data_IF_836759133073
#
_entry.id   IF_836759133073
#
_cell.length_a   1.000
_cell.length_b   1.000
_cell.length_c   1.000
_cell.angle_alpha   90.00
_cell.angle_beta   90.00
_cell.angle_gamma   90.00
#
_symmetry.space_group_name_H-M   'P 1'
#
loop_
_entity.id
_entity.type
_entity.pdbx_description
1 polymer ?
#
# COMPACT_ATOMS: atom_id res chain seq x y z
N UNK A 1 19.71 9.04 -45.46
CA UNK A 1 18.57 9.78 -44.77
C UNK A 1 18.15 9.22 -43.68
N UNK A 2 18.58 7.34 -43.84
CA UNK A 2 17.65 6.69 -42.33
C UNK A 2 18.55 6.47 -41.33
N UNK A 3 20.02 6.46 -41.31
CA UNK A 3 20.74 6.67 -40.31
C UNK A 3 20.55 7.60 -39.56
N UNK A 4 19.53 8.88 -39.79
CA UNK A 4 19.71 10.22 -39.01
C UNK A 4 18.25 10.26 -38.39
N UNK A 5 16.83 9.98 -39.29
CA UNK A 5 16.13 8.84 -38.37
C UNK A 5 16.15 8.68 -37.66
N UNK A 6 16.86 7.52 -37.22
CA UNK A 6 17.40 6.30 -36.04
C UNK A 6 17.98 7.23 -35.25
N UNK A 7 19.07 7.94 -34.93
CA UNK A 7 19.61 8.88 -34.53
C UNK A 7 18.51 9.91 -33.69
N UNK A 8 17.66 10.59 -34.62
CA UNK A 8 16.85 11.18 -33.68
C UNK A 8 15.47 10.78 -32.84
N UNK A 9 15.11 9.31 -33.05
CA UNK A 9 14.35 8.76 -32.31
C UNK A 9 15.07 8.07 -31.39
N UNK A 10 16.29 7.65 -31.13
CA UNK A 10 16.93 7.42 -29.89
C UNK A 10 17.39 8.86 -29.21
N UNK A 11 17.63 9.72 -29.46
CA UNK A 11 17.61 10.92 -29.06
C UNK A 11 16.47 11.42 -28.11
N UNK A 12 15.37 11.54 -28.88
CA UNK A 12 14.13 11.57 -28.27
C UNK A 12 13.72 11.12 -27.59
N UNK A 13 13.61 9.44 -27.60
CA UNK A 13 13.58 8.19 -26.75
C UNK A 13 14.20 8.59 -25.29
N UNK A 14 15.27 8.57 -25.18
CA UNK A 14 16.46 8.77 -24.50
C UNK A 14 16.04 10.27 -23.42
N UNK A 15 15.63 11.16 -24.16
CA UNK A 15 14.96 12.27 -23.35
C UNK A 15 13.78 12.49 -22.31
N UNK A 16 13.00 11.70 -23.11
CA UNK A 16 11.25 10.83 -22.21
C UNK A 16 11.83 10.12 -21.60
N UNK A 17 12.66 9.31 -21.72
CA UNK A 17 13.39 8.55 -20.51
C UNK A 17 13.81 9.00 -19.05
N UNK A 18 14.69 10.18 -18.91
CA UNK A 18 14.85 11.23 -18.31
C UNK A 18 13.61 11.84 -17.88
N UNK A 19 13.34 12.40 -18.39
CA UNK A 19 11.68 13.67 -17.86
C UNK A 19 11.25 12.45 -16.81
N UNK A 20 10.88 11.20 -17.54
CA UNK A 20 10.10 10.29 -15.99
C UNK A 20 10.90 10.21 -14.91
N UNK A 21 12.42 9.43 -15.03
CA UNK A 21 12.90 9.23 -13.95
C UNK A 21 13.33 10.38 -13.09
N UNK A 22 13.07 11.73 -13.81
CA UNK A 22 12.92 13.01 -12.31
C UNK A 22 11.61 13.07 -12.29
N UNK A 23 10.38 12.66 -12.72
CA UNK A 23 9.09 12.83 -12.27
C UNK A 23 9.04 11.66 -11.25
N UNK A 24 9.28 10.60 -11.45
CA UNK A 24 9.70 9.59 -10.40
C UNK A 24 9.85 9.71 -8.88
N UNK A 25 11.43 10.99 -9.18
CA UNK A 25 12.16 11.00 -7.85
C UNK A 25 11.37 11.90 -7.01
N UNK A 26 10.85 12.74 -7.77
CA UNK A 26 10.07 14.14 -7.32
C UNK A 26 8.73 13.80 -6.18
N UNK A 27 8.34 12.15 -5.59
CA UNK A 27 7.67 11.94 -4.77
C UNK A 27 8.41 11.61 -3.30
N UNK A 28 9.77 12.33 -2.90
CA UNK A 28 10.07 12.54 -1.87
C UNK A 28 9.24 13.43 -0.88
N UNK A 29 8.30 12.89 -0.16
CA UNK A 29 7.44 13.93 0.71
C UNK A 29 8.46 13.86 2.30
N UNK A 30 8.41 15.60 2.54
CA UNK A 30 9.13 15.62 3.52
C UNK A 30 7.86 15.10 4.79
N UNK A 31 8.64 14.34 5.58
CA UNK A 31 7.52 13.50 6.48
C UNK A 31 8.06 14.31 8.30
N UNK A 32 7.08 14.23 8.88
CA UNK A 32 6.63 14.61 10.27
C UNK A 32 6.97 13.58 10.64
N UNK A 33 7.80 13.37 11.75
CA UNK A 33 7.70 11.17 12.38
C UNK A 33 7.02 11.85 13.93
N UNK A 34 5.53 11.84 13.47
CA UNK A 34 4.90 11.60 15.72
C UNK A 34 5.56 10.63 15.92
N UNK A 35 6.07 10.81 17.59
CA UNK A 35 6.26 9.70 18.35
C UNK A 35 5.51 8.67 19.08
N UNK A 36 5.15 7.76 19.05
CA UNK A 36 3.76 6.79 19.77
C UNK A 36 5.03 5.96 20.47
N UNK A 37 4.48 6.23 22.17
CA UNK A 37 4.86 5.36 23.01
C UNK A 37 4.36 3.93 22.76
N UNK A 38 4.90 2.97 22.57
CA UNK A 38 4.30 1.62 22.81
C UNK A 38 4.80 0.83 24.24
N UNK A 39 5.28 1.64 25.15
CA UNK A 39 5.80 0.32 26.35
C UNK A 39 4.87 0.14 27.31
N UNK A 40 3.44 0.14 27.36
CA UNK A 40 2.50 -0.22 28.06
C UNK A 40 2.24 -1.21 27.06
N UNK A 41 1.91 -1.05 26.04
CA UNK A 41 1.25 -2.32 25.43
C UNK A 41 2.25 -3.23 24.61
N UNK A 42 3.38 -3.13 24.83
CA UNK A 42 4.59 -3.99 24.63
C UNK A 42 4.94 -4.82 26.32
N UNK A 43 4.40 -4.31 27.14
CA UNK A 43 4.21 -4.89 28.26
C UNK A 43 2.88 -5.57 28.39
N UNK A 44 1.35 -5.58 27.97
CA UNK A 44 0.46 -6.64 28.29
C UNK A 44 0.87 -7.15 26.81
N UNK A 45 1.81 -7.17 25.82
CA UNK A 45 1.74 -8.46 24.93
C UNK A 45 3.04 -9.49 25.76
N UNK A 46 3.96 -9.08 26.12
CA UNK A 46 4.68 -10.07 26.90
C UNK A 46 4.27 -10.49 27.99
N UNK A 47 3.53 -9.86 28.58
CA UNK A 47 2.70 -10.70 29.83
C UNK A 47 1.80 -12.06 29.33
N UNK A 48 0.95 -11.95 27.77
CA UNK A 48 0.40 -13.32 27.46
C UNK A 48 -0.96 -13.29 27.78
N UNK A 49 -1.55 -11.95 28.45
CA UNK A 49 -2.99 -12.23 29.06
C UNK A 49 -3.88 -12.26 27.76
N UNK A 50 -4.52 -13.62 28.28
CA UNK A 50 -5.63 -14.30 27.62
C UNK A 50 -6.40 -12.85 26.65
N UNK A 51 -6.99 -13.53 25.35
CA UNK A 51 -7.79 -12.52 24.63
C UNK A 51 -9.13 -12.22 25.19
N UNK A 52 -9.78 -12.84 25.72
CA UNK A 52 -11.45 -12.59 26.67
C UNK A 52 -10.96 -11.78 27.78
N UNK A 53 -10.17 -11.24 28.46
CA UNK A 53 -9.12 -9.88 29.33
C UNK A 53 -9.08 -8.91 28.71
N UNK A 54 -8.93 -8.47 27.88
CA UNK A 54 -8.54 -7.44 26.81
C UNK A 54 -10.01 -6.57 26.68
N UNK A 55 -9.61 -5.33 26.94
CA UNK A 55 -10.59 -4.59 26.75
C UNK A 55 -10.38 -3.91 24.78
N UNK A 56 -11.25 -3.56 23.94
CA UNK A 56 -11.56 -2.76 22.67
C UNK A 56 -10.22 -1.77 22.59
N UNK A 57 -9.93 -0.49 23.63
CA UNK A 57 -8.74 0.13 23.61
C UNK A 57 -7.45 -0.63 23.89
N UNK A 58 -7.13 -1.85 24.51
CA UNK A 58 -6.26 -2.78 24.39
C UNK A 58 -5.65 -3.24 23.41
N UNK A 59 -6.96 -3.57 22.86
CA UNK A 59 -6.85 -4.70 21.42
C UNK A 59 -6.75 -3.23 20.27
N UNK A 60 -6.73 -2.35 20.38
CA UNK A 60 -7.07 -1.21 19.53
C UNK A 60 -4.84 -0.74 19.69
N UNK A 61 -4.71 -0.73 20.84
CA UNK A 61 -3.03 -0.12 21.33
C UNK A 61 -2.13 -1.37 20.85
N UNK A 62 -2.57 -2.50 21.04
CA UNK A 62 -1.96 -3.77 20.58
C UNK A 62 -2.16 -3.46 18.79
N UNK A 63 -2.96 -3.56 18.24
CA UNK A 63 -3.08 -3.42 16.96
C UNK A 63 -2.21 -2.24 16.61
N UNK A 64 -2.11 -1.26 16.82
CA UNK A 64 -1.62 0.26 16.53
C UNK A 64 0.42 -0.50 16.46
N UNK A 65 0.45 -0.76 17.65
CA UNK A 65 1.77 -1.40 18.07
C UNK A 65 2.24 -1.97 16.90
N UNK A 66 0.70 -2.95 16.22
CA UNK A 66 1.41 -3.98 15.48
C UNK A 66 1.88 -3.62 13.93
N UNK A 67 0.81 -2.52 13.61
CA UNK A 67 0.89 -2.11 12.50
C UNK A 67 2.38 -1.16 12.10
N UNK A 68 2.72 -0.55 13.50
CA UNK A 68 3.89 0.45 13.65
C UNK A 68 5.24 -0.43 13.41
N UNK A 69 5.09 -1.85 13.70
CA UNK A 69 6.35 -2.59 13.97
C UNK A 69 6.04 -3.41 12.00
N UNK A 70 5.10 -3.00 11.31
CA UNK A 70 4.70 -3.54 10.11
C UNK A 70 4.94 -2.62 8.63
N UNK A 71 4.64 -1.34 9.46
CA UNK A 71 4.78 -0.29 9.22
C UNK A 71 5.51 1.03 9.32
N UNK A 72 7.01 1.26 9.59
CA UNK A 72 7.32 1.85 10.68
C UNK A 72 6.67 3.35 10.21
N UNK A 73 6.71 4.49 10.97
CA UNK A 73 7.09 5.79 10.95
C UNK A 73 5.88 6.30 10.13
N UNK A 74 5.95 7.18 8.96
CA UNK A 74 5.58 7.75 7.94
C UNK A 74 4.24 6.78 7.32
N UNK A 75 5.38 5.56 6.95
CA UNK A 75 4.33 4.24 6.44
C UNK A 75 2.62 3.80 6.76
N UNK A 76 3.23 4.33 8.72
CA UNK A 76 1.82 4.00 9.38
C UNK A 76 0.90 5.01 9.10
N UNK A 77 1.77 6.40 9.31
CA UNK A 77 0.67 7.14 9.63
C UNK A 77 0.11 7.76 8.46
N UNK A 78 0.62 7.38 7.16
CA UNK A 78 -0.18 7.35 5.68
C UNK A 78 -1.49 5.99 5.80
N UNK A 79 -1.06 5.31 5.91
CA UNK A 79 -1.88 4.43 6.44
C UNK A 79 -3.10 4.36 7.34
N UNK A 80 -2.93 5.25 8.07
CA UNK A 80 -4.19 5.90 9.18
C UNK A 80 -4.51 6.89 8.52
N UNK A 81 -3.81 7.61 7.87
CA UNK A 81 -4.94 8.47 7.08
C UNK A 81 -5.83 8.16 5.57
N UNK A 82 -5.28 6.91 5.52
CA UNK A 82 -5.95 6.19 4.05
C UNK A 82 -7.37 6.00 4.76
N UNK A 83 -7.09 5.03 5.91
CA UNK A 83 -8.25 4.75 6.73
C UNK A 83 -9.19 5.41 7.61
N UNK A 84 -9.33 6.39 7.40
CA UNK A 84 -10.56 7.22 8.37
C UNK A 84 -9.62 8.40 9.12
N UNK A 85 -7.98 8.23 9.40
CA UNK A 85 -7.31 9.01 9.99
C UNK A 85 -6.99 8.90 11.71
N UNK A 86 -6.27 8.76 12.29
CA UNK A 86 -6.28 9.02 13.72
C UNK A 86 -7.18 9.11 14.74
N UNK A 87 -8.10 8.36 15.47
CA UNK A 87 -8.59 8.44 16.12
C UNK A 87 -10.58 8.02 15.18
N UNK A 88 -10.49 7.74 13.95
CA UNK A 88 -11.73 7.07 13.06
C UNK A 88 -11.64 6.03 13.75
N UNK A 89 -13.20 5.90 14.05
CA UNK A 89 -13.77 4.18 13.96
C UNK A 89 -13.65 3.45 13.24
N UNK A 90 -13.60 3.39 11.86
CA UNK A 90 -12.42 2.75 10.86
C UNK A 90 -11.12 2.88 11.49
N UNK A 91 -10.69 3.45 11.62
CA UNK A 91 -9.10 3.06 12.37
C UNK A 91 -8.85 2.16 13.60
N UNK A 92 -9.77 2.69 14.46
CA UNK A 92 -9.78 1.60 15.62
C UNK A 92 -10.34 0.50 15.55
N UNK A 93 -11.81 -0.47 14.50
CA UNK A 93 -11.35 -1.37 14.28
C UNK A 93 -10.71 -1.75 13.45
N UNK A 94 -10.17 -1.75 12.64
CA UNK A 94 -9.25 -1.88 11.95
C UNK A 94 -7.69 -2.62 12.84
N UNK A 95 -6.93 -1.87 13.71
CA UNK A 95 -6.30 -1.66 15.11
C UNK A 95 -6.83 -2.86 15.76
N UNK A 96 -8.22 -3.51 16.22
CA UNK A 96 -8.47 -4.28 16.88
C UNK A 96 -8.65 -5.54 16.56
N UNK A 97 -8.79 -5.32 14.91
CA UNK A 97 -9.23 -6.46 14.32
C UNK A 97 -7.72 -7.53 13.92
N UNK A 98 -6.71 -6.33 13.77
CA UNK A 98 -5.13 -6.97 13.28
C UNK A 98 -4.69 -7.33 14.89
N UNK A 99 -4.99 -6.57 15.83
CA UNK A 99 -4.50 -7.65 17.51
C UNK A 99 -5.32 -8.85 17.23
N UNK A 100 -6.72 -9.06 17.43
CA UNK A 100 -7.43 -10.22 17.25
C UNK A 100 -6.67 -11.51 16.56
N UNK A 101 -6.12 -10.99 15.24
CA UNK A 101 -5.57 -11.77 14.12
C UNK A 101 -4.09 -12.28 14.67
N UNK A 102 -3.11 -11.59 14.98
CA UNK A 102 -1.81 -11.60 15.58
C UNK A 102 -1.75 -12.11 16.45
N UNK A 103 -2.26 -11.79 17.85
CA UNK A 103 -2.13 -11.85 19.25
C UNK A 103 -2.86 -12.80 19.40
N UNK A 104 -4.20 -13.11 19.16
CA UNK A 104 -5.28 -14.18 19.89
C UNK A 104 -5.24 -15.15 18.68
N UNK A 105 -4.80 -15.00 17.18
CA UNK A 105 -4.93 -15.70 16.37
C UNK A 105 -6.88 -16.76 15.83
N UNK A 106 -7.44 -15.20 16.43
CA UNK A 106 -8.52 -15.44 15.55
C UNK A 106 -8.25 -15.28 14.40
N UNK A 107 -9.35 -15.94 13.69
CA UNK A 107 -9.80 -15.57 11.85
C UNK A 107 -10.72 -15.07 11.87
N UNK A 108 -10.01 -13.57 11.92
CA UNK A 108 -10.91 -12.34 11.20
C UNK A 108 -10.82 -12.15 9.78
N UNK A 109 -12.01 -12.97 9.59
CA UNK A 109 -11.72 -13.49 7.72
C UNK A 109 -11.46 -12.38 7.01
N UNK A 110 -10.38 -13.01 5.96
CA UNK A 110 -9.53 -11.98 5.39
C UNK A 110 -10.83 -11.56 4.25
N UNK A 111 -11.33 -10.16 4.68
CA UNK A 111 -12.45 -9.45 3.86
C UNK A 111 -12.46 -9.10 2.44
N UNK A 112 -13.93 -8.85 1.68
CA UNK A 112 -14.22 -8.86 0.80
C UNK A 112 -12.96 -7.68 -0.03
N UNK A 113 -12.20 -6.87 0.32
CA UNK A 113 -11.10 -6.72 0.06
C UNK A 113 -10.07 -7.37 -0.55
N UNK A 114 -9.37 -8.23 -0.77
CA UNK A 114 -8.81 -9.17 -0.64
C UNK A 114 -9.74 -9.86 -2.20
N UNK A 115 -10.57 -9.96 -2.45
CA UNK A 115 -11.30 -10.87 -3.36
C UNK A 115 -11.50 -9.47 -4.47
N UNK A 116 -11.63 -8.17 -3.79
CA UNK A 116 -11.40 -7.38 -5.25
C UNK A 116 -10.12 -7.06 -5.68
N UNK A 117 -9.58 -6.88 -4.62
CA UNK A 117 -8.15 -6.66 -5.02
C UNK A 117 -7.47 -7.38 -6.11
N UNK A 118 -7.82 -9.08 -6.16
CA UNK A 118 -7.03 -9.60 -6.79
C UNK A 118 -7.91 -9.52 -8.85
N UNK A 119 -9.14 -9.25 -8.44
CA UNK A 119 -10.67 -9.15 -9.67
C UNK A 119 -10.03 -8.17 -10.08
N UNK A 120 -9.48 -6.58 -9.34
CA UNK A 120 -8.88 -5.83 -10.04
C UNK A 120 -8.21 -6.15 -10.45
N UNK A 121 -6.87 -6.51 -10.44
CA UNK A 121 -5.67 -6.78 -10.88
C UNK A 121 -6.04 -7.47 -11.48
N UNK A 122 -6.94 -8.57 -11.78
CA UNK A 122 -7.39 -9.04 -13.67
C UNK A 122 -7.77 -8.60 -14.42
N UNK A 123 -8.18 -7.29 -13.78
CA UNK A 123 -9.19 -6.56 -15.06
C UNK A 123 -8.08 -5.87 -15.85
N UNK A 124 -7.35 -5.23 -14.95
CA UNK A 124 -6.15 -4.21 -15.29
C UNK A 124 -5.13 -4.66 -16.32
N UNK A 125 -4.83 -6.04 -16.18
CA UNK A 125 -4.08 -6.72 -17.08
C UNK A 125 -4.56 -7.77 -18.04
N UNK A 126 -6.00 -7.48 -18.21
CA UNK A 126 -6.59 -8.19 -19.41
C UNK A 126 -6.41 -6.42 -20.73
N UNK A 127 -6.99 -5.56 -19.78
CA UNK A 127 -7.17 -4.01 -20.17
C UNK A 127 -5.88 -3.54 -20.99
N UNK A 128 -4.55 -3.84 -20.50
CA UNK A 128 -3.54 -3.56 -20.78
C UNK A 128 -3.66 -4.49 -22.01
N UNK A 129 -3.37 -5.64 -21.74
CA UNK A 129 -3.39 -7.04 -23.38
C UNK A 129 -4.12 -6.36 -24.45
N UNK A 130 -5.50 -6.37 -24.12
CA UNK A 130 -6.19 -5.85 -25.30
C UNK A 130 -5.87 -4.52 -26.07
N UNK A 131 -5.08 -3.20 -25.20
CA UNK A 131 -4.74 -2.45 -25.82
C UNK A 131 -3.44 -2.31 -26.60
N UNK A 132 -2.58 -3.37 -25.88
CA UNK A 132 -1.19 -3.37 -26.76
C UNK A 132 -2.09 -3.81 -27.92
N UNK A 133 -2.47 -5.54 -27.88
CA UNK A 133 -3.08 -5.81 -29.03
C UNK A 133 -3.56 -5.13 -30.18
N UNK A 134 -4.63 -4.41 -29.52
CA UNK A 134 -5.07 -2.75 -30.51
C UNK A 134 -4.44 -2.07 -31.44
N UNK A 135 -2.88 -1.26 -30.72
CA UNK A 135 -2.26 -0.93 -30.97
C UNK A 135 -1.61 -1.15 -32.16
N UNK A 136 -0.40 -2.87 -31.72
CA UNK A 136 -0.02 -4.02 -32.78
C UNK A 136 -1.01 -3.84 -34.07
N UNK A 137 -2.51 -4.50 -33.96
CA UNK A 137 -3.74 -4.49 -35.35
C UNK A 137 -3.47 -2.96 -35.87
N UNK A 138 -3.47 -1.86 -35.30
CA UNK A 138 -3.95 -0.83 -35.96
C UNK A 138 -2.60 -0.61 -36.62
N UNK A 139 -1.36 -0.45 -36.27
CA UNK A 139 0.19 -0.29 -36.37
C UNK A 139 0.46 -1.05 -38.10
N UNK A 140 -0.15 -2.52 -38.37
CA UNK A 140 0.01 -3.12 -39.26
C UNK A 140 -1.31 -3.36 -40.54
N UNK A 141 -2.27 -2.43 -39.71
CA UNK A 141 -3.19 -1.54 -40.82
C UNK A 141 -2.97 -0.27 -41.58
N UNK A 142 -2.13 0.61 -41.08
CA UNK A 142 -1.20 1.60 -41.90
C UNK A 142 0.09 1.67 -42.49
N UNK A 143 0.28 -0.01 -42.99
CA UNK A 143 1.03 -0.08 -43.35
C UNK A 143 0.98 -0.84 -44.55
#
# INVERSE_FOLDING_TARGET
MEKLLKNYEVKKMRKILFVIMVVLSFNISLVFAHEHNFTETKQFIDSGISCDKLTDEQLEAMGDYYMEQMHPGDAHELMDQMMGGEGSDTLKQMHIQMAKRLYCNEDVGWGWWSIFSIINYLLIVALIIAAIYWLIKNADRKR
#
